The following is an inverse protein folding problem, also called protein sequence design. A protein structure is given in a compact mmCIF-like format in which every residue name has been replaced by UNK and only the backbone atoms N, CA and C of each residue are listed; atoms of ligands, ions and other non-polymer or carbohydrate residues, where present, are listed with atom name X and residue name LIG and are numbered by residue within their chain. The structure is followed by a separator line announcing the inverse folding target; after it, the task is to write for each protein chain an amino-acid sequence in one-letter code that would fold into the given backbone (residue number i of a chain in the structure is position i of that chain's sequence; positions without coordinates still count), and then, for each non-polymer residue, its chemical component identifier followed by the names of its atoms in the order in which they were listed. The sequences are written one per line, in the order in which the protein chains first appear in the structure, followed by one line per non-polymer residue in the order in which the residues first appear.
data_IF_968519513568
#
_entry.id   IF_968519513568
#
_cell.length_a   1.000
_cell.length_b   1.000
_cell.length_c   1.000
_cell.angle_alpha   90.00
_cell.angle_beta   90.00
_cell.angle_gamma   90.00
#
_symmetry.space_group_name_H-M   'P 1'
#
loop_
_entity.id
_entity.type
_entity.pdbx_description
1 polymer ?
#
# COMPACT_ATOMS: atom_id res chain seq x y z
N UNK A 1 0.02 -3.71 -16.12
CA UNK A 1 1.12 -3.23 -15.25
C UNK A 1 1.24 -4.53 -14.17
N UNK A 2 2.47 -4.29 -14.18
CA UNK A 2 3.10 -5.29 -13.33
C UNK A 2 3.92 -4.46 -12.42
N UNK A 3 4.14 -4.56 -11.12
CA UNK A 3 4.79 -3.46 -9.56
C UNK A 3 5.36 -4.63 -9.21
N UNK A 4 7.08 -4.65 -9.29
CA UNK A 4 8.06 -5.27 -8.31
C UNK A 4 8.49 -4.44 -7.50
N UNK A 5 8.35 -5.10 -6.10
CA UNK A 5 8.86 -4.44 -4.50
C UNK A 5 10.40 -5.57 -4.37
N UNK A 6 11.12 -4.69 -4.56
CA UNK A 6 12.51 -5.08 -3.64
C UNK A 6 12.58 -4.74 -2.45
N UNK A 7 12.44 -5.90 -1.51
CA UNK A 7 12.52 -5.21 0.16
C UNK A 7 13.47 -5.92 0.81
N UNK A 8 14.20 -4.91 1.14
CA UNK A 8 15.11 -5.16 2.81
C UNK A 8 14.44 -6.08 3.65
N UNK A 9 15.33 -6.86 3.81
CA UNK A 9 15.00 -8.03 5.11
C UNK A 9 16.27 -8.40 5.92
N UNK A 10 15.54 -8.11 7.11
CA UNK A 10 16.68 -9.05 8.09
C UNK A 10 16.79 -10.75 8.08
N UNK A 11 17.66 -11.13 8.54
CA UNK A 11 18.08 -12.73 8.55
C UNK A 11 16.70 -13.44 8.90
N UNK A 12 15.74 -13.16 10.00
CA UNK A 12 15.31 -13.68 10.80
C UNK A 12 13.73 -13.31 10.10
N UNK A 13 13.21 -12.83 9.00
CA UNK A 13 12.22 -12.85 8.72
C UNK A 13 10.99 -14.08 9.35
N UNK A 14 10.02 -13.79 9.96
CA UNK A 14 9.21 -14.46 10.23
C UNK A 14 8.30 -14.71 8.80
N UNK A 15 7.46 -16.11 8.63
CA UNK A 15 6.22 -16.50 7.56
C UNK A 15 5.22 -15.09 8.00
N UNK A 16 5.15 -14.93 9.12
CA UNK A 16 3.77 -14.60 10.21
C UNK A 16 4.06 -12.92 9.34
N UNK A 17 5.59 -12.36 9.67
CA UNK A 17 5.59 -10.78 9.07
C UNK A 17 5.07 -10.41 7.84
N UNK A 18 5.95 -11.37 6.91
CA UNK A 18 5.65 -11.78 5.53
C UNK A 18 3.98 -11.39 5.01
N UNK A 19 3.30 -12.12 5.96
CA UNK A 19 1.84 -12.50 6.07
C UNK A 19 1.21 -11.26 6.08
N UNK A 20 1.46 -11.11 7.38
CA UNK A 20 0.53 -8.96 7.49
C UNK A 20 1.27 -8.48 6.77
N UNK A 21 2.83 -8.66 6.10
CA UNK A 21 3.09 -7.56 5.01
C UNK A 21 2.04 -7.57 3.59
N UNK A 22 2.15 -8.55 2.92
CA UNK A 22 1.29 -8.95 2.37
C UNK A 22 -0.38 -8.94 1.96
N UNK A 23 -0.97 -8.75 3.33
CA UNK A 23 -2.79 -8.21 3.76
C UNK A 23 -2.63 -7.23 3.77
N UNK A 24 -1.62 -6.53 4.28
CA UNK A 24 -2.19 -5.25 4.47
C UNK A 24 -1.66 -4.63 2.68
N UNK A 25 -0.89 -5.05 2.07
CA UNK A 25 -0.63 -4.56 1.06
C UNK A 25 -1.55 -4.74 0.17
N UNK A 26 -2.38 -6.06 0.00
CA UNK A 26 -3.71 -5.76 -0.77
C UNK A 26 -4.47 -5.21 -0.52
N UNK A 27 -4.63 -4.76 0.81
CA UNK A 27 -5.92 -3.80 1.95
C UNK A 27 -5.47 -2.52 1.57
N UNK A 28 -4.58 -2.40 1.59
CA UNK A 28 -3.91 -1.30 0.77
C UNK A 28 -4.57 -0.71 -0.64
N UNK A 29 -4.31 -1.75 -1.57
CA UNK A 29 -4.92 -1.54 -2.68
C UNK A 29 -6.20 -1.85 -3.05
N UNK A 30 -6.82 -2.95 -2.42
CA UNK A 30 -8.55 -2.42 -2.33
C UNK A 30 -8.88 -1.82 -2.14
N UNK A 31 -8.71 -0.58 -1.11
CA UNK A 31 -8.87 0.86 -0.54
C UNK A 31 -9.14 1.74 -1.82
N UNK A 32 -7.81 1.76 -2.35
CA UNK A 32 -7.44 2.33 -3.56
C UNK A 32 -8.03 2.19 -4.52
N UNK A 33 -8.43 0.84 -4.93
CA UNK A 33 -9.74 0.31 -5.98
C UNK A 33 -10.84 1.23 -5.63
N UNK A 34 -11.72 1.12 -4.64
CA UNK A 34 -13.09 1.04 -4.29
C UNK A 34 -13.27 2.72 -4.09
N UNK A 35 -12.06 3.61 -3.53
CA UNK A 35 -12.19 4.75 -3.62
C UNK A 35 -12.19 5.47 -5.18
N UNK A 36 -11.56 4.78 -5.95
CA UNK A 36 -11.81 5.18 -7.49
C UNK A 36 -13.07 4.99 -8.15
N UNK A 37 -13.58 3.67 -7.47
CA UNK A 37 -15.09 3.14 -8.47
C UNK A 37 -16.34 3.83 -7.25
N UNK A 38 -16.20 3.97 -6.31
CA UNK A 38 -17.24 4.44 -5.13
C UNK A 38 -16.45 4.90 -3.98
N UNK A 39 -16.23 6.10 -3.63
CA UNK A 39 -15.67 7.19 -3.08
C UNK A 39 -16.79 6.96 -1.57
N UNK A 40 -18.09 7.34 -2.26
CA UNK A 40 -18.78 7.05 -0.98
C UNK A 40 -19.24 5.91 -0.89
N UNK A 41 -18.15 5.02 -0.89
CA UNK A 41 -19.15 3.60 -0.32
C UNK A 41 -18.69 3.91 1.05
N UNK A 42 -20.29 2.45 2.07
CA UNK A 42 -19.96 2.91 3.33
C UNK A 42 -19.14 2.57 4.23
N UNK A 43 -18.62 1.10 3.53
CA UNK A 43 -17.33 0.21 4.08
C UNK A 43 -15.95 0.93 3.74
N UNK A 44 -16.12 1.86 3.60
CA UNK A 44 -14.37 2.76 3.22
C UNK A 44 -14.65 3.63 4.40
N UNK A 45 -15.74 3.88 4.85
CA UNK A 45 -15.76 4.89 6.32
C UNK A 45 -15.48 3.91 7.53
N UNK A 46 -15.37 2.84 7.18
CA UNK A 46 -16.06 1.40 8.30
C UNK A 46 -14.40 1.16 9.08
N UNK A 47 -14.09 1.06 10.46
CA UNK A 47 -12.93 0.78 11.10
C UNK A 47 -12.54 -0.45 10.72
N UNK A 48 -13.93 -1.29 10.19
CA UNK A 48 -13.86 -2.61 10.10
C UNK A 48 -13.89 -3.02 8.74
N UNK A 49 -12.98 -2.01 7.41
CA UNK A 49 -12.88 -2.81 6.45
C UNK A 49 -12.31 -3.48 6.25
N UNK A 50 -11.05 -4.28 7.22
CA UNK A 50 -10.91 -5.09 6.95
C UNK A 50 -11.17 -6.69 7.32
N UNK A 51 -11.98 -6.39 8.16
CA UNK A 51 -12.99 -7.41 8.94
C UNK A 51 -14.18 -8.06 8.17
N UNK A 52 -14.84 -6.73 7.46
CA UNK A 52 -15.67 -7.48 7.01
C UNK A 52 -15.95 -7.01 5.16
N UNK A 53 -14.65 -6.94 4.52
CA UNK A 53 -14.45 -6.41 3.16
C UNK A 53 -14.63 -7.79 2.49
N UNK A 54 -15.47 -8.13 1.65
CA UNK A 54 -15.34 -9.25 0.82
C UNK A 54 -14.41 -8.94 -0.41
N UNK A 55 -13.70 -10.15 -0.88
CA UNK A 55 -12.51 -9.80 -1.82
C UNK A 55 -13.17 -8.86 -3.07
N UNK A 56 -12.41 -8.20 -3.54
CA UNK A 56 -13.19 -7.50 -5.42
C UNK A 56 -13.46 -8.21 -6.32
N UNK A 57 -14.01 -7.81 -7.15
CA UNK A 57 -14.42 -8.67 -7.76
C UNK A 57 -13.52 -9.29 -8.60
N UNK A 58 -13.15 -10.66 -9.31
CA UNK A 58 -12.20 -11.42 -10.12
C UNK A 58 -11.76 -10.49 -11.30
N UNK A 59 -10.52 -9.78 -11.09
CA UNK A 59 -9.62 -9.08 -12.37
C UNK A 59 -9.90 -7.41 -11.54
N UNK A 60 -10.09 -7.35 -10.39
CA UNK A 60 -9.78 -5.98 -9.79
C UNK A 60 -9.03 -6.10 -8.57
N UNK A 61 -8.73 -7.40 -8.26
CA UNK A 61 -7.53 -8.20 -7.03
C UNK A 61 -6.02 -7.72 -7.23
N UNK A 62 -5.31 -7.44 -6.61
CA UNK A 62 -3.91 -7.64 -6.74
C UNK A 62 -3.95 -9.04 -6.86
N UNK A 63 -2.81 -9.34 -7.71
CA UNK A 63 -2.22 -10.69 -7.62
C UNK A 63 -0.71 -10.70 -7.22
N UNK A 64 -0.64 -11.66 -6.57
CA UNK A 64 1.20 -12.32 -6.51
C UNK A 64 1.58 -12.87 -6.99
N UNK A 65 2.63 -12.59 -8.12
CA UNK A 65 3.14 -13.69 -9.42
C UNK A 65 4.46 -14.25 -8.57
N UNK A 66 4.89 -14.06 -7.66
CA UNK A 66 6.38 -14.24 -7.91
C UNK A 66 6.53 -13.79 -6.42
N UNK A 67 7.46 -14.76 -5.43
CA UNK A 67 7.91 -13.93 -4.36
C UNK A 67 9.67 -14.86 -4.52
N UNK A 68 10.53 -14.20 -4.72
CA UNK A 68 12.11 -14.38 -4.86
C UNK A 68 12.45 -14.26 -3.51
N UNK A 69 13.17 -15.91 -2.79
CA UNK A 69 13.97 -15.53 -1.82
C UNK A 69 15.74 -14.91 -1.90
N UNK A 70 16.18 -15.16 -3.31
CA UNK A 70 17.17 -14.92 -3.31
C UNK A 70 17.88 -13.30 -3.40
N UNK A 71 18.42 -12.53 -2.35
CA UNK A 71 18.86 -11.43 -2.14
C UNK A 71 17.46 -10.44 -1.93
N UNK A 72 17.17 -9.18 -1.23
CA UNK A 72 16.57 -8.39 -1.15
C UNK A 72 14.83 -9.29 -0.95
N UNK A 73 14.02 -9.45 -0.77
CA UNK A 73 12.37 -9.93 -0.42
C UNK A 73 12.15 -9.03 -2.59
N UNK A 74 11.96 -10.15 -3.55
CA UNK A 74 11.30 -9.82 -4.18
C UNK A 74 9.53 -9.85 -4.10
N UNK A 75 9.12 -9.17 -4.44
CA UNK A 75 7.39 -9.07 -4.79
C UNK A 75 6.92 -8.49 -6.23
N UNK A 76 6.14 -9.41 -6.92
CA UNK A 76 5.31 -8.80 -8.46
C UNK A 76 4.52 -8.71 -8.21
N UNK A 77 3.93 -8.12 -8.34
CA UNK A 77 2.48 -7.63 -7.97
C UNK A 77 1.67 -7.67 -9.63
N UNK A 78 0.38 -8.04 -9.74
CA UNK A 78 -0.31 -7.47 -11.14
C UNK A 78 -1.23 -6.72 -10.22
N UNK A 79 -1.60 -5.79 -11.29
CA UNK A 79 -2.83 -4.74 -10.94
C UNK A 79 -3.37 -4.84 -12.38
N UNK A 80 -5.15 -5.07 -12.50
CA UNK A 80 -5.48 -4.74 -13.81
C UNK A 80 -6.87 -3.76 -13.25
N UNK A 81 -7.21 -3.31 -14.83
CA UNK A 81 -8.06 -2.58 -15.16
C UNK A 81 -8.40 -1.03 -14.46
N UNK A 82 -7.88 -0.59 -13.03
CA UNK A 82 -8.23 0.82 -12.72
C UNK A 82 -7.05 1.55 -12.93
N UNK A 83 -6.48 2.42 -14.25
CA UNK A 83 -5.36 2.72 -13.87
C UNK A 83 -4.72 3.83 -13.22
N UNK A 84 -5.86 4.47 -12.67
CA UNK A 84 -5.89 5.74 -11.58
C UNK A 84 -5.66 4.83 -10.13
N UNK A 85 -6.52 4.11 -9.89
CA UNK A 85 -6.27 3.39 -8.49
C UNK A 85 -4.78 2.73 -8.86
N UNK A 86 -4.45 2.24 -9.62
CA UNK A 86 -2.92 1.71 -9.75
C UNK A 86 -2.07 2.52 -9.39
N UNK A 87 -2.28 3.95 -10.19
CA UNK A 87 -0.96 5.05 -9.48
C UNK A 87 -0.96 5.54 -8.23
N UNK A 88 -2.23 5.65 -7.53
CA UNK A 88 -2.69 6.19 -6.02
C UNK A 88 -1.87 5.36 -5.66
N UNK A 89 -1.60 3.88 -5.48
CA UNK A 89 -1.00 3.17 -4.81
C UNK A 89 0.62 2.87 -5.07
N UNK A 90 0.88 3.25 -6.37
CA UNK A 90 2.22 3.48 -6.33
C UNK A 90 2.19 4.72 -5.52
N UNK A 91 1.66 5.76 -5.85
CA UNK A 91 2.30 7.01 -5.06
C UNK A 91 2.32 6.85 -3.44
N UNK A 92 1.21 6.07 -2.84
CA UNK A 92 1.40 5.54 -1.53
C UNK A 92 2.64 4.55 -1.28
N UNK A 93 2.91 3.78 -1.87
CA UNK A 93 4.04 2.88 -1.94
C UNK A 93 5.17 3.91 -1.99
N UNK A 94 5.55 4.97 -2.88
CA UNK A 94 6.64 5.85 -3.09
C UNK A 94 6.71 6.27 -1.86
N UNK A 95 5.93 6.79 -1.17
CA UNK A 95 5.77 7.52 0.16
C UNK A 95 6.40 6.61 1.43
N UNK A 96 6.22 5.13 1.32
CA UNK A 96 6.36 4.34 2.10
C UNK A 96 7.92 4.61 2.37
N UNK A 97 8.32 3.72 0.62
CA UNK A 97 9.57 3.73 0.24
C UNK A 97 10.48 5.12 1.35
N UNK A 98 10.42 6.18 0.57
CA UNK A 98 11.21 7.40 0.71
C UNK A 98 11.14 7.48 2.66
N UNK A 99 9.90 6.98 3.18
CA UNK A 99 10.18 7.68 4.52
C UNK A 99 11.32 6.16 5.66
N UNK A 100 10.93 5.05 4.66
CA UNK A 100 12.06 4.04 5.02
C UNK A 100 13.90 4.51 4.97
N UNK A 101 14.01 5.46 3.91
CA UNK A 101 14.93 5.65 3.50
C UNK A 101 15.60 7.24 4.72
N UNK A 102 14.74 8.00 5.04
CA UNK A 102 14.68 9.33 5.24
C UNK A 102 15.10 9.45 7.01
N UNK A 103 14.78 8.71 7.65
CA UNK A 103 14.34 9.28 8.94
C UNK A 103 14.74 8.57 10.57
N UNK A 104 15.20 8.42 11.35
CA UNK A 104 15.44 7.99 12.04
C UNK A 104 13.99 8.40 13.81
N UNK A 105 13.41 9.88 13.46
CA UNK A 105 13.14 10.16 14.30
C UNK A 105 11.60 10.37 13.78
N UNK A 106 10.94 9.14 14.55
CA UNK A 106 9.41 9.00 14.14
C UNK A 106 8.20 9.83 14.23
N UNK A 107 8.18 11.75 14.82
CA UNK A 107 8.00 12.43 14.98
C UNK A 107 8.01 13.31 13.29
N UNK A 108 8.96 13.35 12.82
CA UNK A 108 9.28 13.82 11.87
C UNK A 108 8.92 13.38 10.65
N UNK A 109 8.69 11.79 10.72
CA UNK A 109 8.27 10.95 9.56
C UNK A 109 6.38 11.26 9.65
N UNK A 110 6.46 11.78 11.37
CA UNK A 110 4.68 11.66 11.27
C UNK A 110 4.13 12.45 10.37
N UNK A 111 4.64 13.92 10.27
CA UNK A 111 4.81 15.05 9.73
C UNK A 111 4.67 14.87 8.29
N UNK A 112 5.71 14.64 7.51
CA UNK A 112 5.97 13.89 6.09
C UNK A 112 5.31 13.25 5.62
N UNK A 113 4.87 12.39 6.02
CA UNK A 113 3.66 11.14 5.55
C UNK A 113 2.17 12.00 5.41
N UNK A 114 1.75 12.99 6.73
CA UNK A 114 0.88 13.71 6.20
C UNK A 114 0.47 14.17 5.12
N UNK A 115 1.72 14.97 4.87
CA UNK A 115 1.90 16.40 3.58
C UNK A 115 1.79 15.43 2.39
N UNK A 116 2.79 14.67 2.36
CA UNK A 116 2.38 13.76 0.91
C UNK A 116 0.98 12.74 0.42
N UNK A 117 0.37 12.13 1.98
CA UNK A 117 -1.22 11.77 1.51
C UNK A 117 -1.93 12.89 1.22
N UNK A 118 -1.87 14.39 2.00
CA UNK A 118 -2.84 15.61 1.44
C UNK A 118 -2.57 15.72 0.17
N UNK A 119 -1.60 15.68 -0.28
CA UNK A 119 -0.78 15.83 -2.21
C UNK A 119 -1.33 14.83 -3.16
N UNK A 120 -1.69 13.66 -2.11
CA UNK A 120 -2.45 12.49 -3.30
C UNK A 120 -3.97 12.67 -2.74
N UNK A 121 -4.23 13.21 -1.46
CA UNK A 121 -5.73 13.00 -1.99
C UNK A 121 -6.03 14.06 -2.58
N UNK A 122 -5.32 15.35 -2.67
CA UNK A 122 -6.03 16.48 -3.92
C UNK A 122 -5.98 15.96 -5.35
N UNK A 123 -4.65 15.26 -5.55
CA UNK A 123 -4.68 14.92 -6.99
C UNK A 123 -5.62 13.56 -7.64
N UNK A 124 -6.17 13.00 -6.43
CA UNK A 124 -7.13 11.94 -6.94
C UNK A 124 -8.13 12.22 -6.49
N UNK A 125 -8.64 13.47 -6.07
CA UNK A 125 -10.01 13.43 -5.35
C UNK A 125 -10.37 12.86 -4.23
N UNK A 126 -9.82 12.66 -3.30
CA UNK A 126 -10.00 11.61 -2.15
C UNK A 126 -11.05 12.73 -1.15
N UNK A 127 -11.85 11.93 -0.89
CA UNK A 127 -12.75 12.77 0.43
C UNK A 127 -11.97 13.09 1.80
N UNK A 128 -11.76 14.10 2.45
CA UNK A 128 -10.99 14.01 3.42
C UNK A 128 -10.98 13.34 4.79
N UNK A 129 -12.41 12.78 4.67
CA UNK A 129 -12.59 11.99 5.52
C UNK A 129 -12.05 10.49 5.61
N UNK A 130 -11.36 9.84 3.91
CA UNK A 130 -10.79 8.44 3.57
C UNK A 130 -9.66 8.85 3.65
N UNK A 131 -9.18 10.39 3.91
CA UNK A 131 -7.65 10.16 4.29
C UNK A 131 -7.00 9.80 5.62
N UNK A 132 -7.94 10.03 6.49
CA UNK A 132 -7.73 9.34 7.64
C UNK A 132 -7.73 7.88 7.97
N UNK A 133 -8.11 6.97 6.70
CA UNK A 133 -8.29 5.43 6.80
C UNK A 133 -6.81 5.22 5.85
N UNK A 134 -6.48 6.00 4.56
CA UNK A 134 -5.32 5.59 4.06
C UNK A 134 -4.11 6.04 4.90
N UNK A 135 -4.29 7.02 5.66
CA UNK A 135 -3.41 6.90 6.90
C UNK A 135 -2.97 6.13 7.70
N UNK A 136 -3.78 5.27 8.59
CA UNK A 136 -3.63 4.27 8.87
C UNK A 136 -3.28 2.98 8.51
N UNK A 137 -3.68 2.61 7.00
CA UNK A 137 -3.20 1.64 6.63
C UNK A 137 -2.14 2.03 6.14
N UNK A 138 -1.66 3.19 5.24
CA UNK A 138 0.06 3.38 5.08
C UNK A 138 0.54 3.21 6.59
N UNK A 139 0.13 3.82 7.95
CA UNK A 139 1.19 3.43 9.03
C UNK A 139 1.34 1.88 9.36
N UNK A 140 0.32 0.85 9.28
CA UNK A 140 0.46 -0.49 9.42
C UNK A 140 1.87 -1.17 8.33
N UNK A 141 1.69 -0.54 7.35
CA UNK A 141 2.51 -0.75 6.24
C UNK A 141 4.45 -0.50 6.94
N UNK A 142 3.95 1.14 7.48
CA UNK A 142 5.37 1.17 7.85
C UNK A 142 5.85 0.68 9.36
N UNK A 143 4.76 0.37 9.94
CA UNK A 143 5.38 -0.46 11.20
C UNK A 143 5.78 -1.90 10.77
N UNK A 144 5.57 -2.82 9.17
CA UNK A 144 6.16 -3.85 9.10
C UNK A 144 7.89 -3.56 9.40
N UNK A 145 8.37 -5.14 9.33
CA UNK A 145 9.79 -4.94 9.56
C UNK A 145 10.15 -4.90 8.23
N UNK A 146 9.08 -5.49 7.26
CA UNK A 146 9.90 -5.35 5.39
C UNK A 146 9.74 -3.95 5.38
N UNK A 147 10.97 -3.79 4.35
CA UNK A 147 11.34 -2.18 3.97
C UNK A 147 10.98 -2.00 2.63
N UNK A 148 10.66 -1.30 2.51
CA UNK A 148 10.45 -0.92 0.69
C UNK A 148 12.10 -0.39 0.21
N UNK A 149 12.51 -1.01 -0.50
CA UNK A 149 14.08 -0.40 -0.91
C UNK A 149 13.81 -0.35 -2.35
N UNK A 150 13.20 -1.11 -3.28
CA UNK A 150 12.87 -0.21 -4.68
C UNK A 150 11.58 -0.76 -5.73
N UNK A 151 11.10 -0.42 -5.80
CA UNK A 151 9.70 -0.38 -6.58
C UNK A 151 10.23 -0.02 -8.32
N UNK A 152 9.92 -1.69 -9.08
CA UNK A 152 9.89 -1.15 -10.89
C UNK A 152 8.48 -1.56 -11.09
N UNK A 153 8.31 -0.45 -12.58
CA UNK A 153 6.76 -0.60 -13.03
C UNK A 153 7.43 -1.38 -13.91
N UNK A 154 6.34 -2.08 -14.90
CA UNK A 154 6.43 -2.55 -16.21
C UNK A 154 4.97 -2.75 -16.80
N UNK A 155 4.95 -2.25 -17.82
CA UNK A 155 3.59 -2.58 -18.58
C UNK A 155 2.87 -3.63 -19.23
#
# INVERSE_FOLDING_TARGET
MEITLICEVDEELSVRDLSEFLVDLAFLYDRCVMIKENPHQPILYSPDFYRRWRRLPRGLELKIRKMSKDSPLEIVLTATALLRAVKMFLEILNIKKEIDLKSKDLAIKELEYLDKLLKISKEFNIPPEQVHFLRRDLKRLLGSSIKIKEIRESR
#
